data_IF_883543485048
#
_entry.id   IF_883543485048
#
_cell.length_a   1.000
_cell.length_b   1.000
_cell.length_c   1.000
_cell.angle_alpha   90.00
_cell.angle_beta   90.00
_cell.angle_gamma   90.00
#
_symmetry.space_group_name_H-M   'P 1'
#
loop_
_entity.id
_entity.type
_entity.pdbx_description
1 polymer ?
#
# COMPACT_ATOMS: atom_id res chain seq x y z
N UNK A 1 -10.65 12.78 -11.45
CA UNK A 1 -11.02 11.12 -11.02
C UNK A 1 -9.90 10.32 -10.15
N UNK A 2 -9.97 10.04 -9.52
CA UNK A 2 -9.12 9.30 -8.47
C UNK A 2 -8.69 7.48 -9.08
N UNK A 3 -7.56 7.51 -8.71
CA UNK A 3 -6.85 6.63 -9.49
C UNK A 3 -7.05 5.39 -8.91
N UNK A 4 -7.23 3.96 -8.86
CA UNK A 4 -7.00 3.01 -7.62
C UNK A 4 -5.83 2.01 -8.24
N UNK A 5 -4.47 1.90 -7.48
CA UNK A 5 -3.06 0.86 -7.97
C UNK A 5 -3.36 0.17 -7.27
N UNK A 6 -2.49 -0.79 -7.91
CA UNK A 6 -1.74 -1.74 -6.90
C UNK A 6 -0.66 -1.92 -6.52
N UNK A 7 0.01 -2.38 -5.60
CA UNK A 7 1.64 -3.20 -5.27
C UNK A 7 1.89 -4.18 -4.22
N UNK A 8 2.96 -4.84 -4.25
CA UNK A 8 3.27 -5.82 -3.48
C UNK A 8 4.41 -5.12 -2.68
N UNK A 9 4.12 -5.53 -1.26
CA UNK A 9 5.73 -5.07 -0.45
C UNK A 9 6.00 -7.01 0.25
N UNK A 10 7.28 -6.93 0.31
CA UNK A 10 7.87 -8.00 0.89
C UNK A 10 8.51 -7.78 2.15
N UNK A 11 8.02 -8.26 3.40
CA UNK A 11 7.98 -7.90 4.55
C UNK A 11 9.07 -9.84 5.18
N UNK A 12 9.28 -9.53 6.66
CA UNK A 12 9.94 -10.43 7.66
C UNK A 12 8.31 -11.05 7.83
N UNK A 13 8.63 -12.59 7.54
CA UNK A 13 7.76 -13.58 8.37
C UNK A 13 7.92 -13.58 9.59
N UNK A 14 9.41 -13.49 10.42
CA UNK A 14 9.81 -13.70 11.30
C UNK A 14 9.17 -12.96 12.66
N UNK A 15 7.89 -12.19 12.43
CA UNK A 15 7.27 -11.28 13.25
C UNK A 15 6.01 -11.99 13.63
N UNK A 16 5.26 -11.38 14.80
CA UNK A 16 3.84 -11.85 15.03
C UNK A 16 3.31 -10.95 14.28
N UNK A 17 2.10 -11.91 14.64
CA UNK A 17 0.45 -11.34 13.14
C UNK A 17 0.28 -9.77 13.08
N UNK A 18 -0.02 -9.32 14.60
CA UNK A 18 0.11 -7.80 14.50
C UNK A 18 1.06 -7.14 14.19
N UNK A 19 2.33 -7.50 14.25
CA UNK A 19 3.66 -6.36 14.22
C UNK A 19 4.07 -6.53 12.61
N UNK A 20 3.30 -7.67 11.83
CA UNK A 20 4.08 -8.04 10.63
C UNK A 20 2.85 -7.07 9.79
N UNK A 21 1.50 -7.00 10.10
CA UNK A 21 0.78 -6.02 9.52
C UNK A 21 0.89 -4.81 9.51
N UNK A 22 1.42 -4.70 11.02
CA UNK A 22 1.76 -3.18 10.57
C UNK A 22 3.10 -2.95 9.84
N UNK A 23 4.05 -3.54 9.97
CA UNK A 23 5.11 -3.32 9.39
C UNK A 23 4.90 -3.57 7.83
N UNK A 24 4.01 -4.16 7.59
CA UNK A 24 3.77 -4.65 5.68
C UNK A 24 2.43 -3.21 5.74
N UNK A 25 2.07 -2.36 7.10
CA UNK A 25 1.28 -1.20 5.85
C UNK A 25 1.96 -0.25 6.09
N UNK A 26 3.16 0.13 6.66
CA UNK A 26 4.02 0.76 7.03
C UNK A 26 4.79 1.00 5.89
N UNK A 27 5.67 -0.68 4.97
CA UNK A 27 6.23 -0.30 4.15
C UNK A 27 5.00 -0.37 2.61
N UNK A 28 3.96 -0.58 2.46
CA UNK A 28 3.02 -0.31 1.08
C UNK A 28 3.15 1.50 1.17
N UNK A 29 2.81 2.09 2.62
CA UNK A 29 2.68 3.49 2.84
C UNK A 29 4.03 3.90 1.52
N UNK A 30 4.87 3.70 2.24
CA UNK A 30 6.74 3.80 1.86
C UNK A 30 6.78 3.53 0.22
N UNK A 31 6.03 2.66 -0.21
CA UNK A 31 6.39 2.05 -1.47
C UNK A 31 5.55 2.82 -2.30
N UNK A 32 4.05 2.96 -1.90
CA UNK A 32 2.98 3.96 -2.56
C UNK A 32 3.25 4.97 -2.92
N UNK A 33 3.78 5.90 -1.51
CA UNK A 33 4.79 7.55 -1.68
C UNK A 33 5.69 7.37 -2.71
N UNK A 34 6.36 6.27 -2.70
CA UNK A 34 7.67 5.94 -3.93
C UNK A 34 7.35 6.25 -5.26
N UNK A 35 6.42 5.53 -5.78
CA UNK A 35 5.68 5.37 -6.98
C UNK A 35 4.71 6.75 -7.61
N UNK A 36 4.64 8.06 -6.59
CA UNK A 36 4.04 9.14 -6.86
C UNK A 36 4.79 9.78 -7.76
N UNK A 37 4.50 10.03 -9.17
CA UNK A 37 5.26 11.22 -10.23
C UNK A 37 5.06 12.34 -9.35
N UNK A 38 5.84 13.41 -9.62
CA UNK A 38 6.02 14.62 -8.71
C UNK A 38 4.53 15.53 -8.93
N UNK A 39 3.88 15.26 -10.12
CA UNK A 39 2.48 16.34 -9.37
C UNK A 39 1.71 15.50 -8.69
N UNK A 40 2.07 14.23 -7.90
CA UNK A 40 0.83 13.39 -7.22
C UNK A 40 1.38 13.60 -5.72
N UNK A 41 2.72 14.21 -5.99
CA UNK A 41 3.03 14.12 -4.67
C UNK A 41 3.17 15.53 -4.01
N UNK A 42 1.76 15.98 -4.09
CA UNK A 42 1.64 17.68 -3.85
C UNK A 42 0.99 17.28 -2.24
N UNK A 43 0.23 16.14 -2.03
CA UNK A 43 -0.24 16.33 -0.18
C UNK A 43 0.15 14.99 -0.02
N UNK A 44 0.82 15.32 1.04
CA UNK A 44 1.24 14.27 2.57
C UNK A 44 0.13 13.04 2.75
N UNK A 45 -1.08 13.59 2.60
CA UNK A 45 -2.43 12.77 2.65
C UNK A 45 -2.88 12.13 1.00
N UNK A 46 -1.77 12.14 -0.26
CA UNK A 46 -2.03 11.53 -1.50
C UNK A 46 -2.57 10.48 -1.76
N UNK A 47 -2.10 9.38 -1.14
CA UNK A 47 -2.13 7.92 -1.13
C UNK A 47 -3.26 7.58 0.39
N UNK A 48 -4.51 6.99 0.03
CA UNK A 48 -5.04 6.34 0.56
C UNK A 48 -5.15 4.32 0.23
N UNK A 49 -4.70 3.91 1.45
CA UNK A 49 -5.05 2.45 1.31
C UNK A 49 -5.71 2.26 1.61
N UNK A 50 -6.54 1.01 0.75
CA UNK A 50 -7.76 0.86 0.45
C UNK A 50 -8.31 -0.89 0.68
N UNK A 51 -6.89 -1.21 0.79
CA UNK A 51 -7.16 -3.02 0.69
C UNK A 51 -5.44 -3.21 1.20
N UNK A 52 -5.57 -4.45 2.41
CA UNK A 52 -4.62 -5.14 2.51
C UNK A 52 -5.00 -6.32 1.88
N UNK A 53 -4.63 -7.16 1.38
CA UNK A 53 -4.38 -8.51 1.38
C UNK A 53 -3.70 -9.27 2.05
N UNK A 54 -4.00 -11.02 2.46
CA UNK A 54 -3.68 -11.82 3.34
C UNK A 54 -1.98 -11.92 2.54
N UNK A 55 -1.09 -11.39 3.90
CA UNK A 55 0.47 -12.16 2.85
C UNK A 55 0.72 -13.74 2.65
N UNK A 56 1.11 -13.66 1.70
CA UNK A 56 1.55 -15.14 1.32
C UNK A 56 3.31 -15.07 0.81
N UNK A 57 3.35 -16.86 1.22
CA UNK A 57 4.83 -17.21 0.75
C UNK A 57 5.18 -16.34 -0.74
N UNK A 58 6.27 -15.57 -0.23
CA UNK A 58 6.99 -15.09 -1.60
C UNK A 58 8.16 -16.30 -2.76
N UNK A 59 6.94 -16.77 -3.98
CA UNK A 59 7.60 -17.57 -4.41
C UNK A 59 9.19 -17.23 -5.05
N UNK A 60 9.08 -15.69 -5.32
CA UNK A 60 10.07 -15.04 -5.75
C UNK A 60 11.41 -15.18 -4.97
N UNK A 61 11.50 -15.32 -3.42
CA UNK A 61 12.41 -15.10 -2.74
C UNK A 61 12.81 -16.61 -2.37
N UNK A 62 12.28 -17.36 -2.18
CA UNK A 62 12.18 -19.15 -1.79
C UNK A 62 12.41 -19.18 -0.35
N UNK A 63 12.28 -18.30 0.17
CA UNK A 63 12.67 -18.09 1.65
C UNK A 63 11.15 -17.98 2.62
N UNK A 64 11.19 -18.85 3.59
CA UNK A 64 10.25 -18.91 4.18
C UNK A 64 9.77 -17.94 5.38
N UNK A 65 11.01 -16.80 5.48
CA UNK A 65 11.28 -15.66 6.24
C UNK A 65 10.67 -14.77 5.62
N UNK A 66 10.16 -14.78 4.46
CA UNK A 66 9.99 -13.30 3.67
C UNK A 66 8.09 -13.91 3.55
N UNK A 67 7.60 -12.91 3.19
CA UNK A 67 6.20 -13.12 2.87
C UNK A 67 5.71 -11.62 2.07
N UNK A 68 5.07 -11.79 0.87
CA UNK A 68 4.37 -10.81 0.05
C UNK A 68 3.31 -10.37 0.61
N UNK A 69 2.83 -9.13 0.70
CA UNK A 69 2.15 -8.34 1.26
C UNK A 69 1.59 -7.54 -0.11
N UNK A 70 0.68 -8.09 -0.90
CA UNK A 70 -0.38 -7.10 -1.91
C UNK A 70 -1.35 -6.18 -0.92
N UNK A 71 -1.04 -4.83 -1.95
CA UNK A 71 -1.88 -3.74 -1.16
C UNK A 71 -2.68 -3.39 -2.48
N UNK A 72 -3.71 -2.16 -2.23
CA UNK A 72 -4.46 -1.37 -3.19
C UNK A 72 -4.63 -0.29 -2.68
N UNK A 73 -4.04 0.86 -3.17
CA UNK A 73 -3.93 2.31 -3.12
C UNK A 73 -4.51 3.24 -3.76
N UNK A 74 -5.33 4.01 -3.38
CA UNK A 74 -6.14 5.05 -4.34
C UNK A 74 -4.78 6.55 -4.41
N UNK A 75 -4.73 6.98 -5.52
CA UNK A 75 -3.98 8.51 -5.31
C UNK A 75 -4.84 9.49 -6.14
N UNK A 76 -4.85 11.06 -5.34
CA UNK A 76 -5.10 12.13 -5.61
C UNK A 76 -4.53 12.58 -7.21
N UNK A 77 -4.84 12.61 -7.97
CA UNK A 77 -4.46 12.97 -9.49
C UNK A 77 -5.04 14.10 -9.60
N UNK A 78 -4.33 15.28 -10.28
CA UNK A 78 -5.57 16.52 -11.14
C UNK A 78 -6.77 16.23 -11.73
N UNK A 79 -7.75 16.83 -10.85
CA UNK A 79 -8.89 16.43 -11.11
C UNK A 79 -9.85 15.32 -10.15
N UNK A 80 -9.23 15.14 -9.10
CA UNK A 80 -10.08 14.47 -8.38
C UNK A 80 -10.55 15.41 -7.36
N UNK A 81 -11.65 15.57 -7.24
CA UNK A 81 -12.29 17.01 -6.27
C UNK A 81 -12.19 16.89 -4.22
N UNK A 82 -11.78 15.32 -4.07
CA UNK A 82 -11.70 14.73 -2.71
C UNK A 82 -11.90 13.21 -2.49
N UNK A 83 -11.37 12.80 -1.47
CA UNK A 83 -11.98 11.89 -0.74
C UNK A 83 -13.55 11.75 -0.81
N UNK A 84 -14.14 11.04 -1.87
CA UNK A 84 -15.87 10.96 -1.42
C UNK A 84 -15.90 10.61 0.13
N UNK A 85 -16.54 11.33 1.05
CA UNK A 85 -16.99 11.14 1.87
C UNK A 85 -18.13 10.22 1.76
N UNK A 86 -18.31 9.33 3.11
CA UNK A 86 -19.06 8.24 2.25
C UNK A 86 -20.30 8.94 2.38
N UNK A 87 -21.03 8.38 1.16
CA UNK A 87 -22.22 8.85 1.73
C UNK A 87 -23.37 8.45 2.45
N UNK A 88 -23.55 8.77 4.17
CA UNK A 88 -24.52 8.25 4.81
C UNK A 88 -25.76 7.95 4.54
#
# INVERSE_FOLDING_TARGET
MCETRKGVVTVPNTLGPRRKAHEATAAALKDAASQLADNEQLIAESVRLDGTGTARWSEAHEDYALMDFPYTYTVMVPGCTGWSRPVT
#
